data_IF_627074719844
#
_entry.id   IF_627074719844
#
_cell.length_a   1.000
_cell.length_b   1.000
_cell.length_c   1.000
_cell.angle_alpha   90.00
_cell.angle_beta   90.00
_cell.angle_gamma   90.00
#
_symmetry.space_group_name_H-M   'P 1'
#
loop_
_entity.id
_entity.type
_entity.pdbx_description
1 polymer ?
#
# COMPACT_ATOMS: atom_id res chain seq x y z
N UNK A 1 13.09 40.02 7.98
CA UNK A 1 13.10 38.56 7.88
C UNK A 1 12.67 38.05 9.38
N UNK A 2 11.62 37.60 9.59
CA UNK A 2 10.61 36.99 10.78
C UNK A 2 11.89 35.65 11.27
N UNK A 3 12.24 35.70 12.55
CA UNK A 3 12.93 34.60 13.02
C UNK A 3 12.10 33.02 12.84
N UNK A 4 12.16 32.23 12.25
CA UNK A 4 11.32 30.99 12.00
C UNK A 4 10.88 30.81 13.41
N UNK A 5 10.35 30.13 14.18
CA UNK A 5 10.10 29.28 15.35
C UNK A 5 10.62 27.96 15.36
N UNK A 6 11.71 27.42 16.59
CA UNK A 6 12.57 26.91 16.31
C UNK A 6 12.38 24.94 16.06
N UNK A 7 10.34 25.17 16.63
CA UNK A 7 10.22 24.19 15.53
C UNK A 7 10.49 23.99 13.82
N UNK A 8 9.55 24.98 13.23
CA UNK A 8 9.71 25.43 12.25
C UNK A 8 10.84 25.34 11.48
N UNK A 9 11.52 26.32 12.33
CA UNK A 9 13.53 26.13 11.65
C UNK A 9 13.91 24.47 11.63
N UNK A 10 13.78 23.47 12.59
CA UNK A 10 14.25 22.56 12.70
C UNK A 10 13.40 21.50 11.71
N UNK A 11 12.03 21.90 11.26
CA UNK A 11 11.67 21.25 10.09
C UNK A 11 11.99 21.48 9.11
N UNK A 12 12.61 22.65 9.12
CA UNK A 12 13.13 22.92 7.40
C UNK A 12 14.58 22.28 7.07
N UNK A 13 15.33 22.26 8.33
CA UNK A 13 16.32 21.33 8.23
C UNK A 13 16.14 19.89 8.63
N UNK A 14 15.62 19.19 8.69
CA UNK A 14 15.12 17.66 8.20
C UNK A 14 14.45 17.67 6.95
N UNK A 15 13.85 18.45 6.12
CA UNK A 15 13.39 18.72 5.17
C UNK A 15 14.84 18.91 3.68
N UNK A 16 15.36 20.07 4.34
CA UNK A 16 16.50 20.48 3.75
C UNK A 16 17.93 19.32 3.80
N UNK A 17 17.95 18.56 4.12
CA UNK A 17 18.79 17.28 4.75
C UNK A 17 18.60 16.51 3.43
N UNK A 18 17.41 16.03 3.40
CA UNK A 18 16.89 15.49 1.83
C UNK A 18 16.71 15.81 0.73
N UNK A 19 16.05 16.95 0.63
CA UNK A 19 15.68 17.56 -0.32
C UNK A 19 17.11 18.73 -1.13
N UNK A 20 17.99 19.54 -0.31
CA UNK A 20 19.08 20.09 -0.85
C UNK A 20 19.81 19.46 -1.37
N UNK A 21 19.82 18.15 -0.89
CA UNK A 21 21.06 17.20 -1.64
C UNK A 21 20.42 17.20 -3.55
N UNK A 22 19.77 17.79 -3.95
CA UNK A 22 19.69 17.23 -5.82
C UNK A 22 20.22 18.38 -5.90
N UNK A 23 20.26 19.83 -5.47
CA UNK A 23 21.33 21.17 -6.03
C UNK A 23 22.67 21.23 -5.59
N UNK A 24 23.34 19.94 -4.72
CA UNK A 24 24.84 20.06 -4.70
C UNK A 24 25.28 19.02 -5.09
N UNK A 25 25.02 17.99 -6.31
CA UNK A 25 25.19 16.83 -7.09
C UNK A 25 26.15 15.49 -5.67
N UNK A 26 25.72 14.62 -6.20
CA UNK A 26 26.24 13.62 -5.27
C UNK A 26 27.41 13.57 -5.52
N UNK A 27 28.56 13.71 -4.11
CA UNK A 27 29.91 13.29 -4.33
C UNK A 27 30.48 14.89 -3.54
N UNK A 28 29.85 16.32 -3.78
CA UNK A 28 30.08 17.34 -3.34
C UNK A 28 30.38 17.54 -1.43
N UNK A 29 30.84 17.25 -0.97
CA UNK A 29 31.52 17.27 0.33
C UNK A 29 30.62 18.99 0.75
N UNK A 30 30.32 18.46 2.34
CA UNK A 30 30.02 19.48 3.14
C UNK A 30 30.13 21.14 2.25
N UNK A 31 28.93 21.42 1.99
CA UNK A 31 29.14 22.94 2.08
C UNK A 31 28.47 23.49 3.17
N UNK A 32 29.10 24.73 3.03
CA UNK A 32 29.09 25.47 4.52
C UNK A 32 27.46 26.00 5.49
N UNK A 33 26.54 25.25 4.88
CA UNK A 33 25.21 25.10 5.11
C UNK A 33 24.10 23.77 4.82
N UNK A 34 25.21 22.62 5.00
CA UNK A 34 24.49 21.23 4.77
C UNK A 34 24.21 20.80 6.71
N UNK A 35 23.15 20.46 6.66
CA UNK A 35 22.33 19.94 7.63
C UNK A 35 23.71 18.78 7.88
N UNK A 36 24.03 18.90 9.43
CA UNK A 36 25.11 17.98 10.17
C UNK A 36 24.57 16.94 10.30
N UNK A 37 23.21 16.59 10.36
CA UNK A 37 22.34 15.44 10.84
C UNK A 37 23.19 14.30 9.98
N UNK A 38 23.10 13.37 11.45
CA UNK A 38 23.33 11.66 10.36
C UNK A 38 22.08 11.03 10.51
N UNK A 39 22.36 10.13 9.32
CA UNK A 39 21.07 9.11 8.85
C UNK A 39 20.24 9.18 10.04
N UNK A 40 20.79 8.29 11.05
CA UNK A 40 19.85 7.87 12.50
C UNK A 40 18.96 9.19 12.96
N UNK A 41 20.09 9.60 13.11
CA UNK A 41 19.42 11.74 14.05
C UNK A 41 18.10 11.90 12.94
N UNK A 42 18.52 12.20 11.51
CA UNK A 42 17.23 13.02 10.27
C UNK A 42 16.16 11.91 10.57
N UNK A 43 16.24 10.69 11.02
CA UNK A 43 14.98 9.54 10.87
C UNK A 43 14.25 10.02 12.17
N UNK A 44 14.98 9.83 13.43
CA UNK A 44 14.45 10.32 14.85
C UNK A 44 13.79 11.63 14.51
N UNK A 45 14.20 12.82 13.99
CA UNK A 45 13.57 14.02 13.37
C UNK A 45 12.35 14.29 12.98
N UNK A 46 12.19 13.40 11.47
CA UNK A 46 11.34 13.52 11.30
C UNK A 46 10.26 12.90 11.50
N UNK A 47 10.39 11.10 12.52
CA UNK A 47 9.21 11.04 13.31
C UNK A 47 8.71 11.68 14.13
N UNK A 48 9.76 13.05 14.95
CA UNK A 48 9.29 13.70 16.05
C UNK A 48 8.71 14.93 15.71
N UNK A 49 8.72 15.52 14.31
CA UNK A 49 8.42 17.00 14.01
C UNK A 49 7.14 16.55 13.18
N UNK A 50 7.22 15.31 12.40
CA UNK A 50 5.98 15.08 11.20
C UNK A 50 5.04 14.17 11.99
N UNK A 51 3.85 14.25 11.37
CA UNK A 51 2.84 13.15 10.94
C UNK A 51 3.31 11.99 10.73
N UNK A 52 2.68 10.58 10.96
CA UNK A 52 3.05 9.68 10.40
C UNK A 52 2.66 9.46 9.07
N UNK A 53 1.74 9.84 8.02
CA UNK A 53 1.39 9.93 7.00
C UNK A 53 2.95 10.60 6.08
N UNK A 54 3.15 12.09 6.54
CA UNK A 54 4.14 12.60 6.08
C UNK A 54 5.69 12.25 6.30
N UNK A 55 5.86 11.66 7.39
CA UNK A 55 6.99 10.53 6.99
C UNK A 55 7.55 9.65 6.30
N UNK A 56 6.17 8.59 6.39
CA UNK A 56 6.16 7.45 5.42
C UNK A 56 6.28 8.46 3.89
N UNK A 57 6.04 9.46 3.34
CA UNK A 57 6.21 10.04 2.29
C UNK A 57 7.54 10.50 2.49
N UNK A 58 8.10 11.34 3.06
CA UNK A 58 9.50 11.64 2.90
C UNK A 58 10.65 10.72 3.52
N UNK A 59 10.14 9.18 3.57
CA UNK A 59 11.22 7.96 3.78
C UNK A 59 10.78 7.14 2.25
N UNK A 60 9.79 7.48 1.70
CA UNK A 60 9.28 7.11 0.04
C UNK A 60 10.42 7.69 -0.69
N UNK A 61 10.38 8.68 -0.60
CA UNK A 61 11.06 9.79 -1.31
C UNK A 61 12.49 9.35 -1.57
N UNK A 62 12.61 9.49 -0.10
CA UNK A 62 14.32 8.84 0.31
C UNK A 62 14.95 8.05 -0.23
N UNK A 63 14.41 6.55 -0.55
CA UNK A 63 14.33 5.50 -0.49
C UNK A 63 14.18 5.52 -2.67
N UNK A 64 13.64 5.89 -3.17
CA UNK A 64 13.16 6.08 -4.47
C UNK A 64 13.75 7.08 -5.31
N UNK A 65 13.67 8.38 -4.70
CA UNK A 65 14.69 9.20 -5.28
C UNK A 65 15.90 9.47 -5.18
N UNK A 66 16.17 9.46 -3.87
CA UNK A 66 17.82 9.68 -3.57
C UNK A 66 18.48 8.54 -2.94
N UNK A 67 17.50 7.37 -3.33
CA UNK A 67 18.52 5.79 -3.16
C UNK A 67 19.18 5.56 -2.08
N UNK A 68 19.12 6.00 -0.65
CA UNK A 68 19.13 6.03 0.30
C UNK A 68 19.23 4.68 0.71
N UNK A 69 19.91 3.78 0.17
CA UNK A 69 20.28 2.24 0.77
C UNK A 69 20.48 1.87 2.03
N UNK A 70 21.26 2.89 2.94
CA UNK A 70 21.18 2.93 4.31
C UNK A 70 20.06 2.74 5.12
N UNK A 71 19.03 2.89 4.82
CA UNK A 71 17.71 2.90 6.00
C UNK A 71 17.12 1.56 5.37
N UNK A 72 17.88 1.15 4.25
CA UNK A 72 17.32 -0.70 4.30
C UNK A 72 18.57 -2.11 4.60
N UNK A 73 19.51 -1.21 4.88
CA UNK A 73 21.06 -1.67 5.04
C UNK A 73 21.19 -1.83 6.69
N UNK A 74 21.01 -1.07 7.29
CA UNK A 74 21.19 -0.82 8.59
C UNK A 74 19.68 -1.60 9.43
N UNK A 75 19.73 -2.08 10.49
CA UNK A 75 18.70 -3.13 11.39
C UNK A 75 17.91 -1.86 11.97
N UNK A 76 19.11 -0.77 12.72
CA UNK A 76 18.55 0.03 13.69
C UNK A 76 17.54 1.07 12.68
N UNK A 77 17.69 1.39 11.40
CA UNK A 77 16.99 2.33 10.93
C UNK A 77 15.76 1.49 9.95
N UNK A 78 16.06 0.24 9.60
CA UNK A 78 15.15 -0.53 8.83
C UNK A 78 13.89 -0.77 9.89
N UNK A 79 13.79 -0.91 11.43
CA UNK A 79 12.94 -1.41 12.28
C UNK A 79 12.13 0.02 12.66
N UNK A 80 12.75 1.25 12.24
CA UNK A 80 12.42 2.17 12.34
C UNK A 80 11.23 2.73 11.57
N UNK A 81 11.81 2.82 10.23
CA UNK A 81 11.07 3.31 8.34
C UNK A 81 9.63 2.44 8.88
N UNK A 82 8.53 2.90 8.06
CA UNK A 82 7.23 3.08 8.28
C UNK A 82 7.26 1.97 7.31
N UNK A 83 6.42 0.61 7.72
CA UNK A 83 5.80 -0.19 6.37
C UNK A 83 5.30 -0.08 5.29
N UNK A 84 5.99 0.46 4.22
CA UNK A 84 5.54 0.80 2.91
C UNK A 84 5.77 0.09 1.67
N UNK A 85 5.10 0.01 0.42
CA UNK A 85 5.05 -1.13 -0.70
C UNK A 85 6.78 -0.27 -1.50
N UNK A 86 6.99 0.84 -1.05
CA UNK A 86 8.41 1.25 -1.38
C UNK A 86 9.33 0.44 -0.67
N UNK A 87 9.48 0.52 0.64
CA UNK A 87 10.25 -0.04 1.59
C UNK A 87 9.96 -1.90 1.05
N UNK A 88 9.34 -2.25 0.73
CA UNK A 88 9.38 -3.31 0.46
C UNK A 88 10.20 -4.07 -0.69
N UNK A 89 10.19 -2.95 -2.18
CA UNK A 89 11.53 -2.73 -3.11
C UNK A 89 12.33 -3.02 -2.62
N UNK A 90 12.76 -1.65 -1.88
CA UNK A 90 14.22 -1.56 -1.68
C UNK A 90 14.77 -2.49 -1.15
N UNK A 91 14.00 -3.63 0.19
CA UNK A 91 14.34 -4.29 0.58
C UNK A 91 14.63 -5.93 0.04
N UNK A 92 14.02 -5.58 -1.37
CA UNK A 92 13.64 -6.92 -2.80
C UNK A 92 14.86 -6.71 -3.13
N UNK A 93 15.73 -5.52 -3.96
CA UNK A 93 16.42 -5.26 -4.75
C UNK A 93 17.95 -4.61 -3.73
N UNK A 94 18.04 -4.70 -2.66
CA UNK A 94 18.94 -4.30 -1.97
C UNK A 94 19.13 -5.66 -1.10
N UNK A 95 18.75 -6.52 -1.25
CA UNK A 95 18.64 -8.06 -0.39
C UNK A 95 19.88 -8.61 -0.09
N UNK A 96 20.68 -8.65 -1.34
CA UNK A 96 22.44 -9.40 -1.54
C UNK A 96 23.13 -7.90 -0.82
N UNK A 97 22.95 -6.94 -0.35
CA UNK A 97 23.94 -6.15 0.21
C UNK A 97 23.72 -6.67 2.24
N UNK A 98 22.28 -7.40 2.25
CA UNK A 98 22.18 -7.13 4.00
C UNK A 98 22.44 -8.80 4.43
N UNK A 99 22.84 -8.37 6.16
CA UNK A 99 23.72 -8.69 6.25
C UNK A 99 22.39 -10.21 6.68
N UNK A 100 22.64 -11.22 7.78
CA UNK A 100 21.34 -12.33 8.06
C UNK A 100 20.72 -11.41 9.48
N UNK A 101 21.01 -10.91 10.29
CA UNK A 101 20.27 -9.79 11.28
C UNK A 101 19.37 -9.05 10.56
N UNK A 102 19.60 -8.48 9.69
CA UNK A 102 18.99 -7.54 8.88
C UNK A 102 18.08 -7.65 7.98
N UNK A 103 18.81 -9.43 7.33
CA UNK A 103 17.42 -9.98 6.82
C UNK A 103 16.02 -10.67 7.51
N UNK A 104 16.77 -10.77 8.68
CA UNK A 104 15.54 -11.27 9.56
C UNK A 104 14.37 -10.36 10.05
N UNK A 105 15.03 -9.25 10.20
CA UNK A 105 14.30 -8.45 10.41
C UNK A 105 13.08 -7.54 9.28
N UNK A 106 13.96 -7.43 7.89
CA UNK A 106 13.15 -7.34 6.78
C UNK A 106 12.00 -8.31 6.88
N UNK A 107 12.52 -9.47 6.77
CA UNK A 107 11.51 -10.57 6.60
C UNK A 107 10.27 -10.14 7.41
N UNK A 108 10.44 -9.83 8.91
CA UNK A 108 9.37 -9.57 9.87
C UNK A 108 8.71 -8.02 8.93
N UNK A 109 8.95 -7.02 8.45
CA UNK A 109 8.57 -6.29 7.98
C UNK A 109 7.92 -6.57 6.84
N UNK A 110 8.41 -7.35 5.24
CA UNK A 110 7.62 -7.50 4.57
C UNK A 110 6.54 -8.32 5.01
N UNK A 111 6.32 -9.46 6.01
CA UNK A 111 5.11 -10.35 6.39
C UNK A 111 3.78 -9.06 6.84
N UNK A 112 4.66 -8.18 7.82
CA UNK A 112 3.52 -6.64 7.90
C UNK A 112 2.66 -6.14 6.86
N UNK A 113 3.63 -5.44 5.68
CA UNK A 113 3.39 -5.24 4.62
C UNK A 113 2.64 -5.63 3.65
N UNK A 114 3.17 -7.12 3.40
CA UNK A 114 1.86 -7.89 2.91
C UNK A 114 0.75 -8.35 3.41
N UNK A 115 0.83 -8.31 5.09
CA UNK A 115 -0.90 -8.73 5.73
C UNK A 115 -1.46 -7.54 5.47
N UNK A 116 -1.13 -6.30 5.71
CA UNK A 116 -1.32 -4.89 5.56
C UNK A 116 -2.38 -5.21 4.00
N UNK A 117 -1.70 -5.13 3.20
CA UNK A 117 -1.94 -5.39 1.43
C UNK A 117 -3.34 -6.23 1.71
N UNK A 118 -3.21 -7.76 1.60
CA UNK A 118 -3.85 -8.47 2.14
C UNK A 118 -5.37 -7.98 2.63
N UNK A 119 -5.01 -7.56 3.43
CA UNK A 119 -6.10 -6.66 4.61
C UNK A 119 -6.97 -5.68 3.38
N UNK A 120 -6.25 -4.95 3.28
CA UNK A 120 -6.97 -3.61 2.08
C UNK A 120 -7.38 -4.46 0.57
N UNK A 121 -7.14 -5.64 0.24
CA UNK A 121 -6.95 -6.00 -1.24
C UNK A 121 -8.57 -7.08 -0.90
N UNK A 122 -8.62 -7.72 0.58
CA UNK A 122 -9.72 -8.47 0.83
C UNK A 122 -11.48 -7.96 0.07
N UNK A 123 -11.75 -6.84 0.26
CA UNK A 123 -13.19 -5.98 0.35
C UNK A 123 -13.16 -6.06 -1.31
N UNK A 124 -11.89 -5.41 -2.36
CA UNK A 124 -12.01 -5.91 -3.32
C UNK A 124 -12.13 -7.38 -4.00
N UNK A 125 -11.40 -8.16 -3.56
CA UNK A 125 -11.33 -9.71 -3.98
C UNK A 125 -12.92 -10.13 -3.62
N UNK A 126 -13.24 -9.52 -2.60
CA UNK A 126 -14.75 -10.21 -2.42
C UNK A 126 -15.78 -9.79 -3.68
N UNK A 127 -15.47 -8.63 -3.95
CA UNK A 127 -16.68 -8.00 -4.92
C UNK A 127 -16.59 -8.21 -6.15
N UNK A 128 -15.37 -8.73 -6.49
CA UNK A 128 -15.00 -9.35 -7.73
C UNK A 128 -15.55 -10.61 -7.71
N UNK A 129 -14.85 -11.14 -6.86
CA UNK A 129 -15.58 -12.87 -6.92
C UNK A 129 -17.04 -13.18 -6.69
N UNK A 130 -17.62 -12.25 -5.47
CA UNK A 130 -18.93 -12.51 -4.96
C UNK A 130 -20.05 -11.92 -6.39
N UNK A 131 -19.73 -10.99 -7.56
CA UNK A 131 -20.01 -10.24 -9.04
C UNK A 131 -21.68 -10.19 -7.95
N UNK A 132 -21.90 -8.31 -8.20
CA UNK A 132 -23.42 -8.21 -7.91
C UNK A 132 -24.34 -8.63 -8.62
N UNK A 133 -25.13 -9.53 -8.86
CA UNK A 133 -26.15 -10.25 -9.22
C UNK A 133 -26.63 -8.97 -9.77
N UNK A 134 -26.45 -9.45 -11.30
CA UNK A 134 -27.37 -8.49 -12.35
C UNK A 134 -28.54 -8.91 -12.64
N UNK A 135 -29.37 -8.66 -11.95
CA UNK A 135 -31.37 -9.32 -12.09
C UNK A 135 -31.94 -9.48 -13.48
N UNK A 136 -31.28 -8.64 -14.23
CA UNK A 136 -31.63 -8.39 -15.80
C UNK A 136 -30.65 -8.90 -16.64
N UNK A 137 -29.45 -9.42 -16.25
CA UNK A 137 -28.68 -10.33 -17.07
C UNK A 137 -29.32 -11.80 -17.15
N UNK A 138 -29.67 -12.24 -18.18
CA UNK A 138 -29.83 -13.75 -18.19
C UNK A 138 -28.45 -14.76 -18.47
N UNK A 139 -27.87 -15.40 -17.61
CA UNK A 139 -26.96 -16.31 -17.17
C UNK A 139 -27.12 -17.76 -18.21
N UNK A 140 -25.77 -17.70 -19.36
CA UNK A 140 -25.99 -18.96 -19.96
C UNK A 140 -25.96 -20.27 -19.60
N UNK A 141 -25.00 -20.08 -17.85
CA UNK A 141 -25.50 -21.47 -16.83
C UNK A 141 -26.44 -21.62 -16.60
N UNK A 142 -27.12 -23.25 -16.54
CA UNK A 142 -28.20 -23.42 -15.89
C UNK A 142 -27.95 -24.00 -14.53
N UNK A 143 -27.58 -23.07 -13.83
CA UNK A 143 -27.04 -23.28 -12.41
C UNK A 143 -28.58 -22.82 -11.24
N UNK A 144 -28.88 -23.80 -10.55
CA UNK A 144 -29.70 -23.95 -9.82
C UNK A 144 -29.60 -22.67 -8.70
N UNK A 145 -28.41 -21.87 -8.61
CA UNK A 145 -28.29 -20.67 -8.12
C UNK A 145 -28.66 -19.36 -8.74
N UNK A 146 -29.02 -19.48 -9.88
CA UNK A 146 -29.23 -18.56 -11.32
C UNK A 146 -30.71 -18.48 -11.64
N UNK A 147 -31.42 -19.40 -10.84
CA UNK A 147 -32.90 -19.75 -11.31
C UNK A 147 -33.73 -18.92 -10.12
N UNK A 148 -34.59 -18.12 -11.18
CA UNK A 148 -36.00 -16.99 -10.86
C UNK A 148 -37.33 -17.95 -10.80
N UNK A 149 -38.02 -18.04 -9.90
CA UNK A 149 -38.99 -19.20 -9.94
C UNK A 149 -40.03 -18.08 -9.83
N UNK A 150 -40.11 -16.97 -9.98
CA UNK A 150 -40.90 -16.75 -10.18
C UNK A 150 -41.06 -15.67 -11.52
N UNK A 151 -40.27 -15.73 -12.11
CA UNK A 151 -39.98 -15.35 -13.72
C UNK A 151 -40.12 -16.68 -14.44
N UNK A 152 -39.81 -17.32 -13.86
CA UNK A 152 -40.18 -18.77 -15.11
C UNK A 152 -41.54 -19.26 -14.87
N UNK A 153 -42.31 -19.25 -13.22
CA UNK A 153 -43.80 -19.38 -13.63
C UNK A 153 -44.48 -18.30 -14.16
N UNK A 154 -43.75 -17.18 -14.37
CA UNK A 154 -45.15 -16.02 -14.94
C UNK A 154 -44.62 -16.52 -16.33
N UNK A 155 -43.82 -16.67 -17.01
CA UNK A 155 -43.58 -16.92 -18.40
C UNK A 155 -44.13 -17.79 -18.98
N UNK A 156 -44.76 -18.68 -17.87
CA UNK A 156 -44.61 -20.42 -18.19
C UNK A 156 -46.65 -20.34 -17.81
N UNK A 157 -46.88 -19.19 -17.31
CA UNK A 157 -48.05 -19.83 -16.74
C UNK A 157 -48.80 -20.06 -18.03
N UNK A 158 -48.99 -19.73 -19.06
CA UNK A 158 -49.60 -20.14 -20.66
C UNK A 158 -49.82 -21.36 -20.75
N UNK A 159 -48.94 -22.21 -19.98
CA UNK A 159 -48.52 -23.79 -20.59
C UNK A 159 -48.92 -24.41 -18.62
N UNK A 160 -50.20 -23.66 -18.11
CA UNK A 160 -50.78 -24.37 -17.25
C UNK A 160 -52.02 -25.32 -17.25
N UNK A 161 -52.09 -26.59 -17.14
CA UNK A 161 -52.92 -27.28 -17.66
C UNK A 161 -53.55 -27.25 -15.80
N UNK A 162 -55.27 -26.80 -15.74
CA UNK A 162 -56.04 -26.65 -15.26
C UNK A 162 -56.78 -28.30 -15.13
N UNK A 163 -56.75 -29.32 -15.54
CA UNK A 163 -57.65 -30.95 -15.62
C UNK A 163 -56.39 -31.46 -15.14
N UNK A 164 -54.67 -31.24 -15.13
CA UNK A 164 -53.60 -31.86 -14.60
C UNK A 164 -53.18 -31.01 -13.66
N UNK A 165 -53.52 -29.63 -13.10
CA UNK A 165 -52.80 -29.11 -12.31
C UNK A 165 -51.52 -28.85 -12.23
N UNK A 166 -50.84 -29.32 -13.48
CA UNK A 166 -49.31 -29.29 -13.67
C UNK A 166 -49.11 -28.01 -14.66
N UNK A 167 -47.95 -27.34 -14.58
CA UNK A 167 -47.07 -26.30 -15.12
C UNK A 167 -45.86 -26.85 -15.50
N UNK A 168 -46.46 -27.20 -17.17
CA UNK A 168 -44.98 -27.73 -18.01
C UNK A 168 -43.93 -26.17 -18.17
N UNK A 169 -43.05 -26.49 -18.04
CA UNK A 169 -42.16 -25.29 -18.26
C UNK A 169 -41.09 -25.48 -19.05
N UNK A 170 -41.71 -24.70 -20.45
CA UNK A 170 -40.69 -24.97 -21.51
C UNK A 170 -39.57 -23.75 -21.59
N UNK A 171 -38.73 -24.01 -22.19
CA UNK A 171 -37.01 -23.22 -22.34
C UNK A 171 -37.30 -22.38 -23.05
#
# INVERSE_FOLDING_TARGET
LGNLDPQQQARSDALGYLYDREEQGWGAGAGDGASRLTVPEWINEIHALFPKRTVRTIEEDALERYGMVELVTDKELLERVEPSETLLQAILQTKHLMNSDVLQAARQIVRKVVAELMEKMRPRIRRTLTGRRDPNRRSFFKVSANFDPKRTIRANLKNYSAETRQLVISE
#
